data_IF_561838800472
#
_entry.id   IF_561838800472
#
_cell.length_a   1.000
_cell.length_b   1.000
_cell.length_c   1.000
_cell.angle_alpha   90.00
_cell.angle_beta   90.00
_cell.angle_gamma   90.00
#
_symmetry.space_group_name_H-M   'P 1'
#
loop_
_entity.id
_entity.type
_entity.pdbx_description
1 polymer ?
#
# COMPACT_ATOMS: atom_id res chain seq x y z
N UNK A 1 13.21 6.01 -7.57
CA UNK A 1 12.16 5.41 -7.45
C UNK A 1 11.22 6.50 -7.07
N UNK A 2 10.28 6.72 -7.61
CA UNK A 2 8.76 7.44 -6.55
C UNK A 2 7.93 6.85 -5.93
N UNK A 3 7.28 6.55 -4.86
CA UNK A 3 6.37 5.84 -4.16
C UNK A 3 4.53 7.31 -4.87
N UNK A 4 3.94 6.46 -5.13
CA UNK A 4 2.85 7.05 -6.21
C UNK A 4 1.67 6.92 -5.25
N UNK A 5 1.31 7.91 -4.16
CA UNK A 5 0.76 7.54 -3.11
C UNK A 5 -0.84 7.64 -3.33
N UNK A 6 -1.12 8.58 -4.22
CA UNK A 6 -2.46 8.62 -5.38
C UNK A 6 -2.95 6.77 -6.19
N UNK A 7 -1.85 6.41 -6.57
CA UNK A 7 -2.16 5.07 -7.22
C UNK A 7 -2.04 3.78 -6.32
N UNK A 8 -1.46 3.86 -5.58
CA UNK A 8 -1.13 3.07 -4.13
C UNK A 8 -2.61 3.19 -3.33
N UNK A 9 -3.22 4.34 -3.09
CA UNK A 9 -4.76 4.54 -2.58
C UNK A 9 -5.91 3.56 -3.24
N UNK A 10 -5.90 4.54 -4.62
CA UNK A 10 -6.77 3.18 -5.40
C UNK A 10 -6.91 1.67 -5.22
N UNK A 11 -5.19 1.25 -5.44
CA UNK A 11 -5.22 0.20 -5.85
C UNK A 11 -5.46 -0.46 -4.44
N UNK A 12 -5.32 0.40 -2.99
CA UNK A 12 -5.85 -0.66 -1.72
C UNK A 12 -7.49 -0.02 -1.42
N UNK A 13 -7.91 0.64 -2.23
CA UNK A 13 -9.49 0.46 -1.97
C UNK A 13 -10.52 -0.14 -3.04
N UNK A 14 -9.66 -0.76 -4.22
CA UNK A 14 -9.79 -1.35 -5.16
C UNK A 14 -9.51 -2.90 -4.04
N UNK A 15 -8.75 -3.22 -3.47
CA UNK A 15 -8.39 -4.27 -2.94
C UNK A 15 -7.15 -4.78 -3.84
N UNK A 16 -6.91 -4.24 -4.50
CA UNK A 16 -5.41 -5.15 -5.43
C UNK A 16 -4.05 -4.85 -4.73
N UNK A 17 -3.99 -5.87 -4.16
CA UNK A 17 -3.07 -6.47 -3.16
C UNK A 17 -1.38 -6.77 -3.87
N UNK A 18 -1.88 -7.89 -5.01
CA UNK A 18 -0.88 -7.48 -5.69
C UNK A 18 -0.16 -6.46 -6.47
N UNK A 19 -0.99 -5.59 -7.39
CA UNK A 19 -0.80 -4.76 -7.74
C UNK A 19 -0.22 -3.11 -7.12
N UNK A 20 -0.19 -3.81 -5.93
CA UNK A 20 -0.15 -1.76 -4.74
C UNK A 20 1.40 -2.83 -4.91
N UNK A 21 1.93 -3.87 -4.04
CA UNK A 21 2.99 -4.66 -3.97
C UNK A 21 3.97 -4.20 -4.83
N UNK A 22 3.47 -4.27 -6.49
CA UNK A 22 4.33 -3.90 -7.90
C UNK A 22 4.89 -2.89 -7.44
N UNK A 23 4.10 -1.80 -7.21
CA UNK A 23 4.42 0.02 -6.86
C UNK A 23 5.07 0.28 -5.77
N UNK A 24 5.26 -0.78 -5.05
CA UNK A 24 6.48 -0.60 -3.88
C UNK A 24 5.59 -0.22 -2.58
N UNK A 25 5.02 -0.38 -2.12
CA UNK A 25 3.56 -0.78 -1.14
C UNK A 25 4.70 -0.77 -0.16
N UNK A 26 5.17 -1.96 -0.02
CA UNK A 26 6.63 -1.90 1.41
C UNK A 26 7.51 -1.09 1.56
N UNK A 27 7.64 -0.46 0.27
CA UNK A 27 8.64 0.20 0.39
C UNK A 27 8.46 1.76 1.26
N UNK A 28 7.21 2.04 1.22
CA UNK A 28 6.74 3.32 1.97
C UNK A 28 6.94 3.22 3.26
N UNK A 29 7.40 4.30 4.56
CA UNK A 29 7.75 4.10 5.42
C UNK A 29 6.93 4.59 6.38
N UNK A 30 5.81 4.65 6.01
CA UNK A 30 4.55 5.52 6.52
C UNK A 30 4.91 7.13 7.28
N UNK A 31 5.62 7.55 6.68
CA UNK A 31 6.15 8.70 7.48
C UNK A 31 4.96 9.90 7.68
N UNK A 32 3.91 9.95 6.77
CA UNK A 32 3.28 10.48 6.61
C UNK A 32 3.27 12.07 5.79
N UNK A 33 4.38 12.12 5.44
CA UNK A 33 4.50 13.04 4.34
C UNK A 33 3.52 13.29 2.96
N UNK A 34 2.96 12.42 2.70
CA UNK A 34 2.09 12.56 1.76
C UNK A 34 0.43 12.81 1.42
N UNK A 35 0.23 12.31 3.07
CA UNK A 35 -0.86 12.58 3.99
C UNK A 35 -0.70 14.38 4.46
N UNK A 36 0.26 14.68 4.49
CA UNK A 36 0.08 16.31 5.02
C UNK A 36 -0.06 17.10 3.63
N UNK A 37 0.71 16.72 2.68
CA UNK A 37 1.02 17.49 1.39
C UNK A 37 -0.54 17.58 0.68
N UNK A 38 -1.44 16.40 1.03
CA UNK A 38 -2.16 16.41 0.19
C UNK A 38 -3.68 17.44 0.30
N UNK A 39 -4.08 18.22 -0.59
CA UNK A 39 -4.74 19.28 -0.33
C UNK A 39 -6.45 18.61 0.37
N UNK A 40 -6.62 17.14 0.04
CA UNK A 40 -7.70 16.87 -0.03
C UNK A 40 -7.42 16.16 1.31
N UNK A 41 -6.33 16.55 2.44
CA UNK A 41 -6.45 15.66 3.35
C UNK A 41 -6.71 14.36 3.67
N UNK A 42 -6.70 13.25 2.18
CA UNK A 42 -6.81 12.28 2.63
C UNK A 42 -6.43 11.23 3.84
N UNK A 43 -7.03 10.41 4.99
CA UNK A 43 -6.16 9.63 5.33
C UNK A 43 -5.21 8.70 5.18
N UNK A 44 -4.12 8.55 4.13
CA UNK A 44 -3.46 8.19 3.67
C UNK A 44 -2.69 7.36 4.23
N UNK A 45 -2.14 7.30 5.30
CA UNK A 45 -1.44 6.82 6.03
C UNK A 45 -1.75 5.15 6.53
N UNK A 46 -3.41 5.53 7.26
CA UNK A 46 -4.24 4.87 7.67
C UNK A 46 -4.97 3.82 6.39
N UNK A 47 -4.78 4.50 5.42
CA UNK A 47 -4.38 3.02 3.99
C UNK A 47 -3.88 2.77 3.74
N UNK A 48 -2.56 2.77 3.96
CA UNK A 48 -0.91 2.71 3.48
C UNK A 48 -0.83 1.56 5.01
N UNK A 49 -0.97 1.81 5.68
CA UNK A 49 -1.31 0.62 6.99
C UNK A 49 -1.95 -0.95 6.72
N UNK A 50 -3.19 -0.69 6.46
CA UNK A 50 -3.98 -1.59 6.00
C UNK A 50 -3.42 -2.19 4.55
N UNK A 51 -2.85 -1.61 3.59
CA UNK A 51 -2.49 -2.03 2.31
C UNK A 51 -1.06 -2.76 2.74
N UNK A 52 -0.19 -2.28 3.57
CA UNK A 52 0.84 -3.34 3.76
C UNK A 52 0.67 -4.41 4.94
N UNK A 53 -0.12 -4.24 5.55
CA UNK A 53 -0.36 -5.48 6.32
C UNK A 53 -1.12 -6.48 5.32
N UNK A 54 -2.24 -6.34 4.52
CA UNK A 54 -2.92 -7.07 3.49
C UNK A 54 -1.52 -7.61 2.39
N UNK A 55 -0.98 -7.23 2.08
CA UNK A 55 0.49 -7.10 0.73
C UNK A 55 1.05 -8.58 1.86
N UNK A 56 1.24 -8.20 2.76
CA UNK A 56 2.16 -9.07 3.42
C UNK A 56 1.20 -10.49 4.16
N UNK A 57 -0.08 -10.49 3.96
CA UNK A 57 -0.86 -11.60 4.04
C UNK A 57 -0.67 -11.89 2.83
N UNK A 58 -1.24 -11.59 1.53
CA UNK A 58 -1.17 -12.34 0.33
C UNK A 58 0.34 -13.02 0.01
N UNK A 59 1.39 -12.38 0.20
CA UNK A 59 2.89 -12.83 0.02
C UNK A 59 2.98 -14.20 1.05
N UNK A 60 2.27 -14.47 2.41
CA UNK A 60 2.21 -15.11 3.03
C UNK A 60 1.86 -16.45 2.26
N UNK A 61 0.27 -16.31 1.80
CA UNK A 61 -0.36 -17.08 1.33
C UNK A 61 0.01 -17.54 0.23
N UNK A 62 0.94 -17.01 -0.85
CA UNK A 62 1.26 -17.32 -2.12
C UNK A 62 2.52 -18.37 -1.50
N UNK A 63 3.66 -17.92 -0.51
CA UNK A 63 4.57 -18.99 -0.33
C UNK A 63 3.88 -20.30 0.46
N UNK A 64 2.62 -20.35 1.26
CA UNK A 64 2.02 -21.88 1.37
C UNK A 64 1.76 -22.41 0.58
N UNK A 65 1.03 -21.92 -0.48
CA UNK A 65 0.72 -22.60 -1.81
C UNK A 65 1.90 -23.57 -2.40
N UNK A 66 2.91 -22.98 -2.37
CA UNK A 66 4.17 -23.83 -2.42
C UNK A 66 4.94 -25.08 -2.36
N UNK A 67 3.84 -25.78 -1.02
CA UNK A 67 4.78 -26.78 -0.51
C UNK A 67 3.35 -28.14 -0.57
#
# INVERSE_FOLDING_TARGET
MGLMPQKMKQLIDHRKWDKVDEIGMLDCIECGCCAYACPSALPLVQSFKLGKKNVMAERKKATAKKG
#
